data_IF_513760858676
#
_entry.id   IF_513760858676
#
_cell.length_a   1.000
_cell.length_b   1.000
_cell.length_c   1.000
_cell.angle_alpha   90.00
_cell.angle_beta   90.00
_cell.angle_gamma   90.00
#
_symmetry.space_group_name_H-M   'P 1'
#
loop_
_entity.id
_entity.type
_entity.pdbx_description
1 polymer ?
#
# COMPACT_ATOMS: atom_id res chain seq x y z
N UNK A 1 -17.30 0.34 3.59
CA UNK A 1 -16.58 1.45 2.13
C UNK A 1 -15.07 0.61 1.77
N UNK A 2 -14.95 0.74 1.08
CA UNK A 2 -13.64 0.72 0.36
C UNK A 2 -12.33 1.56 0.03
N UNK A 3 -11.56 1.10 0.92
CA UNK A 3 -10.26 2.03 0.96
C UNK A 3 -9.29 1.47 -0.04
N UNK A 4 -8.87 1.95 -0.65
CA UNK A 4 -7.69 2.08 -1.85
C UNK A 4 -5.87 2.64 -1.43
N UNK A 5 -4.90 2.16 -1.11
CA UNK A 5 -3.57 2.75 -0.76
C UNK A 5 -3.10 1.85 -2.06
N UNK A 6 -2.02 3.05 -2.93
CA UNK A 6 -1.15 1.97 -3.83
C UNK A 6 0.15 2.90 -3.15
N UNK A 7 1.24 1.05 -2.72
CA UNK A 7 2.51 1.71 -1.66
C UNK A 7 3.56 1.40 -2.43
N UNK A 8 4.32 2.37 -2.54
CA UNK A 8 5.29 2.50 -3.63
C UNK A 8 6.85 2.82 -2.56
N UNK A 9 8.46 2.16 -3.06
CA UNK A 9 9.14 1.94 -2.37
C UNK A 9 10.85 1.53 -3.13
N UNK A 10 11.71 1.68 -2.33
CA UNK A 10 12.43 1.19 -2.85
C UNK A 10 12.29 -0.22 -2.96
N UNK A 11 13.57 -1.08 -3.79
CA UNK A 11 13.38 -2.28 -4.13
C UNK A 11 14.32 -2.66 -2.85
N UNK A 12 13.91 -3.00 -1.73
CA UNK A 12 14.89 -3.75 -0.44
C UNK A 12 13.49 -4.17 0.52
N UNK A 13 14.36 -4.67 1.34
CA UNK A 13 13.42 -5.15 2.77
C UNK A 13 12.52 -3.66 3.47
N UNK A 14 12.66 -2.40 3.17
CA UNK A 14 11.82 -1.67 3.84
C UNK A 14 10.32 -1.56 2.95
N UNK A 15 10.53 -2.01 1.50
CA UNK A 15 9.44 -2.30 0.84
C UNK A 15 8.81 -2.99 0.98
N UNK A 16 9.12 -4.03 1.30
CA UNK A 16 8.64 -5.13 2.04
C UNK A 16 7.57 -5.96 3.09
N UNK A 17 8.63 -5.17 4.01
CA UNK A 17 8.29 -4.90 5.70
C UNK A 17 6.51 -3.80 5.22
N UNK A 18 7.04 -2.61 4.63
CA UNK A 18 5.96 -1.81 4.75
C UNK A 18 4.51 -2.31 4.26
N UNK A 19 4.53 -3.28 3.12
CA UNK A 19 3.50 -4.24 2.79
C UNK A 19 2.87 -5.41 3.77
N UNK A 20 4.11 -5.71 4.07
CA UNK A 20 3.56 -7.08 5.23
C UNK A 20 3.04 -6.48 6.48
N UNK A 21 3.05 -4.89 6.56
CA UNK A 21 1.91 -4.62 7.96
C UNK A 21 0.74 -4.15 7.41
N UNK A 22 0.81 -3.74 6.06
CA UNK A 22 -0.21 -3.45 5.78
C UNK A 22 -1.37 -4.67 5.67
N UNK A 23 -0.83 -5.56 5.33
CA UNK A 23 -1.59 -7.13 5.40
C UNK A 23 -1.98 -7.24 6.90
N UNK A 24 -0.80 -7.43 7.81
CA UNK A 24 -1.16 -7.43 9.35
C UNK A 24 -2.44 -6.74 9.89
N UNK A 25 -2.96 -5.31 9.13
CA UNK A 25 -3.78 -4.29 9.84
C UNK A 25 -4.88 -4.37 8.58
N UNK A 26 -5.08 -5.58 8.09
CA UNK A 26 -6.67 -6.11 7.25
C UNK A 26 -6.18 -5.59 6.25
N UNK A 27 -5.65 -5.02 5.17
CA UNK A 27 -5.21 -4.77 3.69
C UNK A 27 -4.89 -5.91 3.23
N UNK A 28 -5.65 -6.34 2.20
CA UNK A 28 -5.31 -7.07 0.92
C UNK A 28 -4.71 -6.97 -0.10
N UNK A 29 -3.90 -7.64 -0.62
CA UNK A 29 -3.35 -7.27 -2.12
C UNK A 29 -4.34 -6.89 -3.27
N UNK A 30 -4.22 -6.11 -3.76
CA UNK A 30 -5.49 -5.93 -5.41
C UNK A 30 -4.05 -5.72 -6.26
N UNK A 31 -4.12 -7.03 -7.23
CA UNK A 31 -3.60 -6.77 -8.41
C UNK A 31 -2.39 -7.21 -8.56
N UNK A 32 -1.39 -7.02 -9.41
CA UNK A 32 0.06 -7.74 -9.51
C UNK A 32 0.65 -6.35 -9.27
N UNK A 33 2.28 -6.55 -8.55
CA UNK A 33 3.52 -5.51 -7.78
C UNK A 33 4.07 -5.09 -9.22
N UNK A 34 4.26 -4.10 -9.14
CA UNK A 34 4.87 -3.32 -10.48
C UNK A 34 6.44 -2.76 -9.78
N UNK A 35 7.04 -2.84 -10.94
CA UNK A 35 8.52 -2.41 -11.11
C UNK A 35 8.94 -1.16 -12.31
N UNK A 36 9.86 -0.24 -11.32
CA UNK A 36 10.23 0.45 -12.85
C UNK A 36 11.12 1.29 -11.58
N UNK A 37 11.75 1.76 -13.13
CA UNK A 37 13.58 2.33 -12.95
C UNK A 37 13.25 4.34 -13.18
N UNK A 38 13.61 4.75 -12.03
CA UNK A 38 13.05 6.18 -12.35
C UNK A 38 14.83 6.71 -12.95
N UNK A 39 15.74 6.21 -13.71
CA UNK A 39 16.93 6.52 -13.46
C UNK A 39 18.01 6.19 -13.20
N UNK A 40 17.83 6.27 -11.59
CA UNK A 40 18.47 6.11 -10.90
C UNK A 40 18.36 4.78 -9.48
N UNK A 41 17.03 4.71 -9.49
CA UNK A 41 16.54 3.46 -8.45
C UNK A 41 15.55 2.66 -9.17
N UNK A 42 15.25 1.47 -8.73
CA UNK A 42 14.12 0.91 -8.93
C UNK A 42 13.46 0.74 -7.82
N UNK A 43 11.75 1.21 -8.17
CA UNK A 43 10.80 1.52 -7.36
C UNK A 43 9.70 0.37 -7.74
N UNK A 44 9.40 0.34 -6.66
CA UNK A 44 8.17 -1.22 -6.17
C UNK A 44 7.02 -0.40 -5.98
N UNK A 45 5.82 -1.05 -6.43
CA UNK A 45 4.57 -0.57 -5.96
C UNK A 45 3.84 -1.75 -5.78
N UNK A 46 2.70 -1.66 -4.89
CA UNK A 46 1.59 -2.98 -4.25
C UNK A 46 0.77 -1.67 -4.18
N UNK A 47 -0.89 -2.37 -4.42
CA UNK A 47 -1.92 -1.79 -4.57
C UNK A 47 -2.61 -2.53 -3.67
N UNK A 48 -3.14 -2.04 -2.51
CA UNK A 48 -4.23 -2.91 -1.54
C UNK A 48 -5.08 -2.29 -1.28
N UNK A 49 -5.92 -3.01 -0.78
CA UNK A 49 -7.45 -2.35 -0.47
C UNK A 49 -8.19 -3.06 0.71
N UNK A 50 -8.97 -2.50 1.49
CA UNK A 50 -9.60 -2.67 2.37
C UNK A 50 -10.75 -2.43 2.82
N UNK A 51 -11.59 -3.31 3.09
CA UNK A 51 -13.20 -2.29 3.53
C UNK A 51 -13.40 -2.36 5.29
N UNK A 52 -13.94 -1.29 5.10
CA UNK A 52 -13.79 -0.46 6.19
C UNK A 52 -15.64 -0.13 6.47
N UNK A 53 -16.12 -0.65 7.80
CA UNK A 53 -17.19 0.50 8.29
C UNK A 53 -17.23 1.59 8.51
N UNK A 54 -18.39 2.54 8.37
CA UNK A 54 -18.36 3.97 8.42
C UNK A 54 -17.87 4.67 6.85
N UNK A 55 -17.83 6.01 7.49
CA UNK A 55 -17.80 6.47 6.43
C UNK A 55 -16.24 7.06 6.25
N UNK A 56 -15.56 7.68 4.88
CA UNK A 56 -14.39 7.82 4.35
C UNK A 56 -14.48 8.84 5.24
N UNK A 57 -12.62 9.64 5.93
CA UNK A 57 -12.70 10.40 6.43
C UNK A 57 -10.68 11.37 5.80
N UNK A 58 -11.45 12.34 5.08
CA UNK A 58 -10.08 12.72 4.28
C UNK A 58 -9.07 12.80 5.20
N UNK A 59 -9.57 13.60 6.24
CA UNK A 59 -8.28 14.42 7.29
C UNK A 59 -7.57 13.19 7.82
N UNK A 60 -8.03 11.75 7.67
CA UNK A 60 -7.34 10.57 8.44
C UNK A 60 -6.35 9.78 7.49
N UNK A 61 -4.92 9.80 8.14
CA UNK A 61 -4.60 9.17 6.73
C UNK A 61 -4.66 7.57 6.48
N UNK A 62 -4.31 6.94 5.34
CA UNK A 62 -5.30 5.79 4.90
C UNK A 62 -4.37 4.66 5.79
N UNK A 63 -3.30 5.29 6.34
CA UNK A 63 -2.48 3.94 7.08
C UNK A 63 -2.88 3.99 8.46
N UNK A 64 -4.07 4.46 8.98
CA UNK A 64 -4.57 4.62 10.02
C UNK A 64 -5.87 3.49 10.11
N UNK A 65 -6.04 3.27 8.79
CA UNK A 65 -7.41 2.97 9.04
C UNK A 65 -7.06 1.61 9.17
#
# INVERSE_FOLDING_TARGET
MKLYRYLTGPDDASFCRRVTEALQNGWELYGNPTLTFDGEHIICGQAVVKKSDGGYDREKPLSEY
#
